data_IF_411965010893
#
_entry.id   IF_411965010893
#
_cell.length_a   1.000
_cell.length_b   1.000
_cell.length_c   1.000
_cell.angle_alpha   90.00
_cell.angle_beta   90.00
_cell.angle_gamma   90.00
#
_symmetry.space_group_name_H-M   'P 1'
#
loop_
_entity.id
_entity.type
_entity.pdbx_description
1 polymer ?
#
# COMPACT_ATOMS: atom_id res chain seq x y z
N UNK A 1 -5.24 -1.46 -15.29
CA UNK A 1 -6.40 -1.02 -16.15
C UNK A 1 -6.08 -0.61 -17.63
N UNK A 2 -4.90 -0.15 -18.17
CA UNK A 2 -5.02 -0.06 -19.72
C UNK A 2 -4.72 -1.22 -20.18
N UNK A 3 -3.74 -2.33 -20.05
CA UNK A 3 -3.30 -3.52 -20.76
C UNK A 3 -4.80 -4.36 -20.51
N UNK A 4 -5.39 -4.49 -19.31
CA UNK A 4 -6.45 -4.97 -19.39
C UNK A 4 -7.94 -4.43 -20.12
N UNK A 5 -8.16 -3.05 -20.34
CA UNK A 5 -8.92 -2.62 -21.66
C UNK A 5 -8.41 -3.01 -23.30
N UNK A 6 -6.60 -3.09 -23.35
CA UNK A 6 -6.74 -3.42 -24.80
C UNK A 6 -6.55 -4.63 -24.87
N UNK A 7 -6.78 -5.57 -24.16
CA UNK A 7 -6.83 -7.60 -24.26
C UNK A 7 -8.73 -7.56 -24.15
N UNK A 8 -8.91 -6.29 -23.86
CA UNK A 8 -10.85 -6.86 -24.69
C UNK A 8 -11.10 -6.17 -25.90
N UNK A 9 -10.23 -5.18 -26.60
CA UNK A 9 -10.00 -4.93 -27.84
C UNK A 9 -10.90 -2.92 -27.58
N UNK A 10 -10.84 -2.49 -26.70
CA UNK A 10 -10.42 -1.23 -26.51
C UNK A 10 -9.28 -0.73 -26.87
N UNK A 11 -9.49 0.39 -27.81
CA UNK A 11 -8.29 1.63 -27.93
C UNK A 11 -8.14 2.48 -26.95
N UNK A 12 -6.88 2.52 -26.02
CA UNK A 12 -6.68 3.10 -25.10
C UNK A 12 -5.44 3.76 -25.41
N UNK A 13 -5.30 5.04 -24.83
CA UNK A 13 -4.14 6.29 -24.66
C UNK A 13 -3.81 5.86 -23.13
N UNK A 14 -2.04 6.09 -22.94
CA UNK A 14 -2.00 6.31 -21.25
C UNK A 14 -0.87 7.39 -21.71
N UNK A 15 -0.81 8.86 -20.72
CA UNK A 15 -0.16 9.55 -20.74
C UNK A 15 0.26 9.61 -19.14
N UNK A 16 1.83 9.98 -19.26
CA UNK A 16 2.25 9.61 -17.81
C UNK A 16 3.51 10.88 -18.43
N UNK A 17 4.20 11.67 -17.36
CA UNK A 17 5.81 12.41 -18.01
C UNK A 17 6.80 11.81 -17.77
N UNK A 18 7.02 10.37 -17.72
CA UNK A 18 8.13 9.31 -17.24
C UNK A 18 8.47 8.70 -18.84
N UNK A 19 9.45 8.49 -18.88
CA UNK A 19 10.20 7.17 -20.05
C UNK A 19 9.87 6.05 -19.06
N UNK A 20 9.72 5.42 -19.69
CA UNK A 20 10.32 3.38 -18.82
C UNK A 20 11.81 3.80 -18.17
N UNK A 21 12.42 4.01 -19.15
CA UNK A 21 13.66 4.26 -18.53
C UNK A 21 14.00 5.56 -17.35
N UNK A 22 13.39 6.69 -17.40
CA UNK A 22 13.29 7.44 -16.48
C UNK A 22 12.92 7.06 -14.87
N UNK A 23 11.92 5.79 -14.79
CA UNK A 23 10.87 5.14 -13.77
C UNK A 23 12.57 4.59 -13.62
N UNK A 24 12.72 3.72 -14.01
CA UNK A 24 13.58 2.68 -14.04
C UNK A 24 14.98 2.79 -13.33
N UNK A 25 15.71 4.46 -13.51
CA UNK A 25 16.52 4.96 -12.94
C UNK A 25 16.27 6.13 -11.89
N UNK A 26 15.34 6.40 -11.54
CA UNK A 26 14.27 7.09 -10.86
C UNK A 26 14.66 6.45 -9.02
N UNK A 27 13.92 7.60 -8.52
CA UNK A 27 13.56 7.07 -6.91
C UNK A 27 12.67 6.04 -6.68
N UNK A 28 12.61 5.06 -5.92
CA UNK A 28 11.90 4.07 -5.04
C UNK A 28 10.70 5.28 -5.15
N UNK A 29 9.47 4.47 -5.53
CA UNK A 29 7.82 5.33 -5.67
C UNK A 29 7.10 4.67 -4.55
N UNK A 30 7.52 3.11 -3.51
CA UNK A 30 6.63 2.84 -2.94
C UNK A 30 7.37 1.78 -2.20
N UNK A 31 6.76 1.45 -1.21
CA UNK A 31 7.16 0.54 -0.08
C UNK A 31 5.48 -1.20 -0.62
N UNK A 32 4.98 -1.01 -1.48
CA UNK A 32 4.16 -1.63 -2.09
C UNK A 32 4.30 -3.22 -1.90
N UNK A 33 3.85 -4.35 -0.67
CA UNK A 33 3.13 -5.04 -0.67
C UNK A 33 2.11 -5.45 -1.17
N UNK A 34 1.93 -6.77 -2.22
CA UNK A 34 0.79 -7.14 -3.00
C UNK A 34 0.24 -8.38 -1.90
N UNK A 35 -0.36 -8.42 -1.70
CA UNK A 35 -1.72 -9.61 -1.05
C UNK A 35 -2.44 -10.89 -2.31
N UNK A 36 -2.00 -11.80 -1.99
CA UNK A 36 -2.93 -13.01 -2.83
C UNK A 36 -4.12 -12.90 -3.50
N UNK A 37 -4.67 -11.96 -3.17
CA UNK A 37 -6.13 -11.81 -3.52
C UNK A 37 -5.91 -10.43 -4.40
N UNK A 38 -4.64 -9.82 -4.31
CA UNK A 38 -4.50 -8.67 -5.38
C UNK A 38 -3.28 -9.52 -6.40
N UNK A 39 -2.58 -10.16 -6.06
CA UNK A 39 -1.55 -10.38 -6.97
C UNK A 39 -2.43 -11.48 -7.99
N UNK A 40 -3.60 -12.44 -7.74
CA UNK A 40 -4.20 -12.95 -8.16
C UNK A 40 -5.18 -11.98 -9.61
N UNK A 41 -5.58 -11.14 -9.12
CA UNK A 41 -5.73 -10.16 -10.37
C UNK A 41 -4.81 -9.73 -11.67
N UNK A 42 -3.49 -9.44 -10.78
CA UNK A 42 -2.92 -9.20 -11.89
C UNK A 42 -2.48 -10.68 -12.45
N UNK A 43 -2.27 -11.84 -12.21
CA UNK A 43 -2.30 -13.32 -13.23
C UNK A 43 -3.11 -13.56 -14.28
N UNK A 44 -4.65 -13.33 -13.48
CA UNK A 44 -5.45 -12.64 -14.75
C UNK A 44 -5.59 -11.78 -15.47
N UNK A 45 -4.82 -11.17 -15.12
CA UNK A 45 -4.21 -10.37 -16.47
C UNK A 45 -3.15 -10.91 -16.95
N UNK A 46 -1.88 -11.50 -16.69
CA UNK A 46 -0.99 -12.10 -17.56
C UNK A 46 0.20 -10.96 -16.90
N UNK A 47 -0.14 -10.29 -15.91
CA UNK A 47 0.72 -9.24 -15.80
C UNK A 47 1.98 -9.25 -14.40
N UNK A 48 1.83 -10.49 -13.35
CA UNK A 48 2.55 -11.08 -12.32
C UNK A 48 3.82 -11.55 -12.77
N UNK A 49 4.70 -10.83 -13.59
CA UNK A 49 5.83 -11.45 -14.16
C UNK A 49 7.40 -11.91 -13.47
N UNK A 50 7.04 -11.61 -12.39
CA UNK A 50 7.67 -11.91 -11.11
C UNK A 50 7.62 -12.33 -10.06
N UNK A 51 6.83 -13.94 -10.49
CA UNK A 51 6.19 -14.76 -9.52
C UNK A 51 7.34 -15.51 -9.05
N UNK A 52 8.31 -15.91 -9.73
CA UNK A 52 9.27 -16.89 -9.63
C UNK A 52 10.64 -16.06 -9.00
N UNK A 53 10.67 -15.51 -9.36
CA UNK A 53 12.29 -14.33 -8.65
C UNK A 53 11.91 -13.51 -7.18
N UNK A 54 10.61 -12.79 -7.72
CA UNK A 54 10.14 -12.43 -5.99
C UNK A 54 10.21 -13.13 -5.13
N UNK A 55 11.48 -13.09 -3.71
CA UNK A 55 11.11 -13.48 -2.70
C UNK A 55 9.85 -13.61 -1.80
N UNK A 56 9.15 -14.74 -0.96
CA UNK A 56 7.69 -14.50 -1.28
C UNK A 56 7.86 -14.02 0.36
N UNK A 57 6.64 -13.52 1.15
CA UNK A 57 6.23 -12.96 2.13
C UNK A 57 5.23 -14.14 2.33
N UNK A 58 5.50 -14.55 3.13
CA UNK A 58 5.56 -16.14 3.77
C UNK A 58 4.17 -16.04 4.86
N UNK A 59 4.16 -14.24 5.91
CA UNK A 59 3.16 -14.24 7.07
C UNK A 59 3.54 -12.97 7.37
N UNK A 60 2.80 -12.41 8.37
CA UNK A 60 2.63 -11.22 9.17
C UNK A 60 3.49 -12.01 10.75
N UNK A 61 4.52 -10.59 11.43
CA UNK A 61 4.46 -10.52 12.70
C UNK A 61 4.76 -9.16 13.04
N UNK A 62 4.21 -9.47 14.76
CA UNK A 62 4.33 -8.42 15.28
C UNK A 62 4.67 -8.69 16.43
N UNK A 63 5.24 -7.50 16.77
CA UNK A 63 6.50 -7.19 17.92
C UNK A 63 6.02 -6.05 18.82
N UNK A 64 5.70 -5.59 19.81
CA UNK A 64 5.37 -4.98 20.65
C UNK A 64 6.69 -4.37 21.39
N UNK A 65 7.78 -3.64 22.13
CA UNK A 65 8.79 -3.60 22.86
C UNK A 65 7.96 -3.31 23.63
N UNK A 66 9.24 -3.70 24.97
CA UNK A 66 8.65 -3.61 26.75
C UNK A 66 8.59 -2.23 26.99
N UNK A 67 8.15 -1.54 27.87
CA UNK A 67 8.09 0.27 27.56
C UNK A 67 8.94 0.24 28.74
N UNK A 68 9.44 -0.46 29.31
CA UNK A 68 10.61 -0.71 30.78
C UNK A 68 11.74 -1.19 30.73
N UNK A 69 11.42 -2.23 29.99
CA UNK A 69 12.82 -3.10 29.98
C UNK A 69 13.15 -3.39 28.34
N UNK A 70 14.16 -2.42 28.33
CA UNK A 70 15.01 -1.99 26.95
C UNK A 70 15.70 -3.36 26.34
N UNK A 71 15.05 -3.79 24.72
CA UNK A 71 15.33 -4.63 24.46
C UNK A 71 14.36 -6.05 24.36
N UNK A 72 13.56 -6.38 25.27
CA UNK A 72 12.46 -7.27 25.42
C UNK A 72 11.13 -6.60 24.42
N UNK A 73 10.52 -7.54 24.43
CA UNK A 73 9.06 -7.58 23.48
C UNK A 73 8.07 -7.41 24.39
N UNK A 74 7.40 -6.96 24.87
CA UNK A 74 5.83 -7.19 25.77
C UNK A 74 5.21 -7.76 24.79
N UNK A 75 4.81 -7.53 23.24
CA UNK A 75 3.89 -8.66 22.77
C UNK A 75 4.77 -9.33 21.26
N UNK A 76 4.72 -10.44 21.24
CA UNK A 76 5.32 -10.94 20.18
C UNK A 76 5.02 -11.75 19.49
N UNK A 77 4.42 -11.92 18.33
CA UNK A 77 3.77 -13.25 17.88
C UNK A 77 4.50 -13.16 16.04
N UNK A 78 3.94 -14.38 15.19
CA UNK A 78 3.92 -14.17 13.97
C UNK A 78 3.01 -15.47 13.48
N UNK A 79 2.41 -15.43 12.21
CA UNK A 79 1.46 -16.09 11.86
C UNK A 79 1.94 -16.08 9.99
N UNK A 80 1.17 -17.80 9.72
CA UNK A 80 1.53 -17.45 8.20
C UNK A 80 0.54 -17.07 7.39
N UNK A 81 0.51 -16.23 6.10
CA UNK A 81 -0.77 -15.74 5.37
C UNK A 81 -0.66 -17.81 4.56
N UNK A 82 -2.39 -17.81 4.56
CA UNK A 82 -2.77 -18.65 3.59
C UNK A 82 -2.30 -18.76 2.07
N UNK A 83 -2.30 -17.54 1.85
CA UNK A 83 -0.75 -17.56 0.50
C UNK A 83 0.06 -16.90 0.74
N UNK A 84 1.15 -16.84 -0.19
CA UNK A 84 2.08 -15.55 0.13
C UNK A 84 1.90 -14.64 -0.64
N UNK A 85 2.56 -13.39 -0.31
CA UNK A 85 2.71 -12.16 -0.78
C UNK A 85 3.72 -12.05 -1.30
N UNK A 86 3.97 -10.75 -2.11
CA UNK A 86 5.17 -10.39 -3.13
C UNK A 86 4.82 -8.94 -2.57
N UNK A 87 6.77 -8.87 -2.71
CA UNK A 87 7.26 -7.01 -2.79
C UNK A 87 7.88 -6.76 -3.97
N UNK A 88 7.24 -6.26 -5.56
CA UNK A 88 8.23 -5.97 -6.67
C UNK A 88 8.58 -4.58 -6.64
N UNK A 89 9.95 -4.05 -6.51
CA UNK A 89 10.58 -2.56 -7.00
C UNK A 89 9.12 -1.95 -8.04
N UNK A 90 8.35 -1.14 -8.34
CA UNK A 90 7.73 -0.07 -8.87
C UNK A 90 8.62 0.23 -9.80
N UNK A 91 9.59 0.31 -9.98
CA UNK A 91 10.84 0.56 -11.39
C UNK A 91 10.94 -0.62 -12.00
N UNK A 92 10.79 -1.67 -11.23
CA UNK A 92 10.69 -3.05 -11.82
C UNK A 92 9.22 -3.26 -13.13
N UNK A 93 7.82 -3.00 -12.46
CA UNK A 93 6.95 -2.93 -12.41
C UNK A 93 6.64 -2.22 -13.68
N UNK A 94 6.87 -0.96 -13.51
CA UNK A 94 5.75 0.22 -14.55
C UNK A 94 6.24 0.27 -15.46
N UNK A 95 7.93 0.10 -15.94
CA UNK A 95 8.64 0.46 -17.02
C UNK A 95 8.11 -1.12 -17.56
N UNK A 96 8.03 -2.28 -17.19
CA UNK A 96 7.74 -3.37 -18.22
C UNK A 96 6.47 -3.49 -18.15
N UNK A 97 5.47 -2.68 -17.67
CA UNK A 97 4.20 -2.62 -18.26
C UNK A 97 3.76 -1.39 -19.56
N UNK A 98 4.54 -0.61 -19.21
CA UNK A 98 4.50 0.66 -20.18
C UNK A 98 5.14 -0.15 -21.54
N UNK A 99 6.11 -0.69 -21.73
CA UNK A 99 6.43 -1.46 -22.66
C UNK A 99 5.66 -2.67 -23.29
N UNK A 100 5.43 -3.72 -22.15
CA UNK A 100 3.95 -3.99 -22.64
C UNK A 100 2.81 -3.52 -23.56
N UNK A 101 2.24 -2.37 -22.60
CA UNK A 101 1.44 -1.62 -23.34
C UNK A 101 1.68 -1.30 -24.56
N UNK A 102 2.81 -0.53 -25.03
CA UNK A 102 2.92 -0.25 -26.44
C UNK A 102 3.10 -1.32 -27.15
N UNK A 103 3.84 -2.17 -27.07
CA UNK A 103 4.09 -3.56 -27.54
C UNK A 103 3.04 -4.62 -27.98
N UNK A 104 1.79 -4.13 -27.00
CA UNK A 104 0.57 -4.53 -27.66
C UNK A 104 -0.44 -3.66 -28.11
N UNK A 105 0.01 -2.69 -28.96
CA UNK A 105 -0.33 -1.57 -29.52
C UNK A 105 -1.14 -0.40 -29.19
N UNK A 106 -0.86 -0.49 -27.63
CA UNK A 106 -1.42 0.99 -26.89
C UNK A 106 -0.67 2.36 -27.27
N UNK A 107 -1.55 3.29 -26.83
CA UNK A 107 -0.85 4.25 -27.56
C UNK A 107 -0.07 4.98 -26.13
N UNK A 108 1.11 4.93 -26.00
CA UNK A 108 1.91 5.17 -24.60
C UNK A 108 2.00 7.22 -25.42
N UNK A 109 1.66 7.75 -24.57
CA UNK A 109 1.83 9.46 -24.79
C UNK A 109 2.86 9.73 -23.37
N UNK A 110 4.38 10.76 -23.98
CA UNK A 110 5.02 11.00 -23.23
C UNK A 110 4.71 12.68 -22.85
N UNK A 111 4.12 12.80 -21.69
CA UNK A 111 4.01 14.47 -21.41
C UNK A 111 3.11 14.61 -20.36
N UNK A 112 3.28 16.21 -19.71
CA UNK A 112 2.60 16.31 -18.80
C UNK A 112 0.95 15.98 -18.99
N UNK A 113 0.44 15.74 -17.76
CA UNK A 113 -1.24 15.60 -18.02
C UNK A 113 -1.52 16.67 -16.85
N UNK A 114 -2.10 17.93 -17.65
CA UNK A 114 -2.63 19.13 -17.08
C UNK A 114 -3.71 18.94 -17.21
N UNK A 115 -4.34 20.49 -17.07
CA UNK A 115 -5.91 20.58 -17.18
C UNK A 115 -6.13 20.64 -18.82
N UNK A 116 -5.35 21.11 -19.88
CA UNK A 116 -5.23 21.14 -20.58
C UNK A 116 -5.36 20.10 -21.59
N UNK A 117 -4.49 19.11 -21.05
CA UNK A 117 -4.23 17.48 -21.92
C UNK A 117 -5.71 17.08 -21.26
N UNK A 118 -6.37 17.24 -20.29
CA UNK A 118 -7.17 16.22 -19.71
C UNK A 118 -8.61 17.09 -20.71
N UNK A 119 -8.58 17.79 -20.86
CA UNK A 119 -9.45 18.63 -22.02
C UNK A 119 -9.59 18.10 -23.22
N UNK A 120 -8.27 18.04 -24.10
CA UNK A 120 -8.09 17.68 -25.29
C UNK A 120 -8.58 15.99 -25.16
N UNK A 121 -7.96 15.13 -24.22
CA UNK A 121 -8.88 13.76 -23.81
C UNK A 121 -9.92 13.32 -24.09
N UNK A 122 -10.84 14.34 -22.75
CA UNK A 122 -12.05 14.14 -23.00
C UNK A 122 -12.93 14.61 -23.85
N UNK A 123 -12.36 15.14 -24.81
CA UNK A 123 -13.13 15.67 -26.00
C UNK A 123 -12.93 14.47 -27.45
N UNK A 124 -12.10 13.64 -27.13
CA UNK A 124 -11.23 12.44 -27.88
C UNK A 124 -11.68 11.15 -27.40
N UNK A 125 -11.91 11.15 -26.43
CA UNK A 125 -12.37 10.16 -26.03
C UNK A 125 -13.39 9.65 -25.31
N UNK A 126 -14.03 8.29 -25.26
CA UNK A 126 -15.53 8.15 -24.03
C UNK A 126 -15.29 8.47 -22.63
N UNK A 127 -14.20 7.87 -21.90
CA UNK A 127 -13.98 8.22 -20.63
C UNK A 127 -12.41 7.98 -20.62
N UNK A 128 -12.32 9.31 -19.54
CA UNK A 128 -11.24 9.64 -19.25
C UNK A 128 -10.78 9.52 -18.00
N UNK A 129 -9.78 8.58 -17.67
CA UNK A 129 -9.33 7.98 -16.17
C UNK A 129 -7.99 8.68 -15.55
N UNK A 130 -7.71 9.25 -14.79
CA UNK A 130 -7.15 9.53 -13.40
C UNK A 130 -6.43 8.67 -12.48
N UNK A 131 -5.41 8.14 -12.82
CA UNK A 131 -4.57 7.38 -11.88
C UNK A 131 -3.54 8.25 -11.36
N UNK A 132 -3.39 9.36 -11.53
CA UNK A 132 -2.19 9.70 -10.70
C UNK A 132 -2.70 10.31 -9.22
N UNK A 133 -1.40 9.83 -7.86
CA UNK A 133 -2.09 10.26 -6.97
C UNK A 133 -1.37 11.44 -6.37
N UNK A 134 -0.31 11.73 -7.22
CA UNK A 134 0.36 12.99 -7.15
C UNK A 134 0.32 14.34 -7.85
N UNK A 135 0.45 15.71 -7.62
CA UNK A 135 0.78 16.37 -9.19
C UNK A 135 -0.92 17.45 -8.36
N UNK A 136 -0.82 18.63 -9.58
CA UNK A 136 -2.18 19.35 -9.41
C UNK A 136 -3.08 19.66 -10.12
N UNK A 137 -2.73 18.61 -10.93
CA UNK A 137 -4.42 17.71 -11.48
C UNK A 137 -5.27 16.79 -10.28
N UNK A 138 -4.27 16.32 -9.74
CA UNK A 138 -5.19 15.29 -8.50
C UNK A 138 -5.96 16.03 -7.72
N UNK A 139 -5.51 17.63 -7.14
CA UNK A 139 -6.30 18.45 -6.14
C UNK A 139 -7.76 19.06 -6.90
N UNK A 140 -7.79 18.78 -8.39
CA UNK A 140 -9.08 19.37 -8.76
C UNK A 140 -10.37 18.12 -8.18
N UNK A 141 -10.24 17.30 -7.89
CA UNK A 141 -10.53 16.35 -7.24
C UNK A 141 -11.40 16.72 -6.05
N UNK A 142 -12.71 16.86 -5.69
CA UNK A 142 -13.21 17.31 -4.45
C UNK A 142 -12.88 16.30 -3.29
N UNK A 143 -12.40 17.08 -2.65
CA UNK A 143 -12.37 15.90 -1.03
C UNK A 143 -13.23 15.64 -0.46
N UNK A 144 -13.60 14.63 -0.45
CA UNK A 144 -14.96 14.01 0.19
C UNK A 144 -14.70 14.06 2.06
N UNK A 145 -15.14 15.39 2.42
CA UNK A 145 -15.12 15.42 3.86
C UNK A 145 -15.83 14.64 4.83
N UNK A 146 -16.81 13.74 4.31
CA UNK A 146 -17.87 13.04 5.29
C UNK A 146 -16.44 11.26 5.04
N UNK A 147 -16.04 11.35 4.10
CA UNK A 147 -15.18 9.94 4.13
C UNK A 147 -13.35 9.92 4.78
N UNK A 148 -13.05 11.43 4.70
CA UNK A 148 -11.81 11.37 5.26
C UNK A 148 -11.76 11.97 6.35
N UNK A 149 -11.47 11.22 7.23
CA UNK A 149 -11.32 11.88 9.21
C UNK A 149 -10.27 12.71 8.84
N UNK A 150 -8.92 12.66 7.90
CA UNK A 150 -7.73 13.60 8.53
C UNK A 150 -7.49 14.46 7.42
N UNK A 151 -7.03 15.85 8.05
CA UNK A 151 -6.71 16.99 6.87
C UNK A 151 -4.77 17.24 6.91
N UNK A 152 -4.37 16.45 7.70
CA UNK A 152 -2.84 16.72 8.09
C UNK A 152 -2.44 15.50 7.88
N UNK A 153 -0.93 15.44 7.44
CA UNK A 153 -0.12 14.23 8.26
C UNK A 153 0.04 13.15 9.19
N UNK A 154 -0.13 12.08 9.48
CA UNK A 154 -0.99 11.51 10.59
C UNK A 154 1.23 10.47 10.90
N UNK A 155 1.54 10.88 9.49
CA UNK A 155 3.15 10.06 10.02
C UNK A 155 3.80 10.83 9.60
N UNK A 156 5.10 10.86 9.84
CA UNK A 156 6.43 10.93 8.96
C UNK A 156 6.95 9.87 8.46
N UNK A 157 7.10 9.25 7.10
CA UNK A 157 7.23 8.37 6.44
C UNK A 157 8.55 8.92 5.97
N UNK A 158 9.38 7.37 5.66
CA UNK A 158 10.19 6.79 5.18
C UNK A 158 10.63 5.40 4.65
N UNK A 159 11.28 5.14 3.66
CA UNK A 159 11.38 3.94 3.06
C UNK A 159 13.15 3.96 3.07
N UNK A 160 13.62 2.41 3.19
CA UNK A 160 14.77 2.52 2.73
C UNK A 160 14.98 0.84 2.37
N UNK A 161 15.57 0.61 0.92
CA UNK A 161 15.80 -0.33 0.45
C UNK A 161 17.29 -1.08 0.76
N UNK A 162 17.44 -2.53 1.36
CA UNK A 162 18.77 -2.59 1.61
C UNK A 162 19.04 -3.90 1.24
N UNK A 163 20.18 -4.38 0.61
CA UNK A 163 20.73 -5.87 0.88
C UNK A 163 21.61 -6.01 1.89
N UNK A 164 21.43 -7.60 2.22
CA UNK A 164 22.42 -8.24 3.27
C UNK A 164 21.70 -8.10 4.51
N UNK A 165 20.70 -8.02 4.76
CA UNK A 165 20.19 -7.75 5.93
C UNK A 165 19.62 -9.41 6.26
N UNK A 166 20.16 -9.39 7.21
CA UNK A 166 19.40 -11.49 8.14
C UNK A 166 17.87 -11.57 7.51
N UNK A 167 17.76 -12.69 7.32
CA UNK A 167 16.03 -12.96 7.29
C UNK A 167 15.79 -12.51 8.41
N UNK A 168 14.15 -12.81 8.38
CA UNK A 168 13.40 -13.13 9.88
C UNK A 168 13.62 -14.55 9.98
N UNK A 169 13.77 -14.91 11.16
CA UNK A 169 14.07 -16.36 11.42
C UNK A 169 12.40 -16.85 11.46
N UNK A 170 12.49 -18.45 11.18
CA UNK A 170 11.45 -19.70 10.93
C UNK A 170 10.90 -19.43 9.63
N UNK A 171 10.45 -18.23 9.47
CA UNK A 171 9.53 -17.95 7.54
C UNK A 171 9.94 -16.56 7.46
N UNK A 172 9.83 -16.16 6.05
CA UNK A 172 9.40 -14.41 5.64
C UNK A 172 8.57 -14.02 5.71
N UNK A 173 8.05 -12.38 6.28
CA UNK A 173 7.43 -11.96 6.88
C UNK A 173 7.40 -10.84 6.32
N UNK A 174 6.18 -10.14 6.81
CA UNK A 174 6.01 -8.55 7.07
C UNK A 174 6.44 -8.72 8.43
N UNK A 175 7.55 -8.38 9.29
CA UNK A 175 8.02 -7.83 10.51
C UNK A 175 7.11 -6.76 11.12
N UNK A 176 6.02 -6.08 11.38
CA UNK A 176 5.75 -5.01 12.09
C UNK A 176 6.28 -4.93 13.66
N UNK A 177 6.82 -3.73 13.81
CA UNK A 177 7.29 -3.62 15.23
C UNK A 177 6.41 -2.37 15.85
N UNK A 178 5.24 -2.22 16.45
CA UNK A 178 4.50 -1.19 17.26
C UNK A 178 5.57 -0.47 17.93
N UNK A 179 5.69 0.90 18.53
CA UNK A 179 6.87 1.45 19.20
C UNK A 179 5.80 2.60 19.63
N UNK A 180 5.42 2.43 21.14
CA UNK A 180 4.36 3.25 21.99
C UNK A 180 4.70 4.55 21.78
N UNK A 181 4.30 5.22 21.48
CA UNK A 181 4.46 7.04 21.46
C UNK A 181 5.53 7.56 20.45
N UNK A 182 6.39 6.29 19.11
CA UNK A 182 7.32 6.94 18.58
C UNK A 182 6.73 6.44 16.98
N UNK A 183 6.43 5.54 16.82
CA UNK A 183 5.40 4.94 15.51
C UNK A 183 5.52 3.62 15.24
N UNK A 184 5.98 3.29 13.70
CA UNK A 184 5.71 1.95 13.35
C UNK A 184 6.88 2.13 12.79
N UNK A 185 7.37 0.67 12.84
CA UNK A 185 8.77 0.18 11.84
C UNK A 185 8.35 -1.25 11.22
N UNK A 186 8.15 -1.72 9.67
CA UNK A 186 7.91 -2.93 9.10
C UNK A 186 8.71 -3.14 8.41
N UNK A 187 9.04 -4.59 8.07
CA UNK A 187 10.94 -4.79 6.84
C UNK A 187 9.98 -6.14 6.93
N UNK A 188 10.16 -6.15 5.03
CA UNK A 188 9.66 -7.83 4.62
C UNK A 188 10.31 -7.75 3.18
N UNK A 189 11.22 -8.74 2.30
CA UNK A 189 11.90 -9.32 1.93
C UNK A 189 11.20 -8.61 0.34
N UNK A 190 11.54 -8.45 -0.70
CA UNK A 190 11.39 -7.95 -1.94
C UNK A 190 12.09 -8.07 -2.80
N UNK A 191 11.95 -7.62 -4.33
CA UNK A 191 13.05 -7.64 -5.55
C UNK A 191 12.77 -6.50 -5.85
N UNK A 192 14.28 -6.08 -5.80
CA UNK A 192 14.70 -4.65 -6.85
C UNK A 192 15.72 -5.04 -8.10
N UNK A 193 16.24 -4.17 -9.34
CA UNK A 193 16.80 -4.40 -10.35
C UNK A 193 18.07 -4.81 -9.68
N UNK A 194 18.43 -5.07 -8.69
CA UNK A 194 19.85 -5.33 -8.10
C UNK A 194 19.78 -6.88 -7.35
N UNK A 195 18.51 -7.30 -7.65
CA UNK A 195 18.09 -8.76 -6.90
C UNK A 195 17.47 -8.70 -5.67
N UNK A 196 17.13 -9.72 -5.27
CA UNK A 196 16.20 -9.72 -3.59
C UNK A 196 17.09 -8.51 -2.70
N UNK A 197 16.30 -8.18 -1.77
CA UNK A 197 16.63 -7.31 -1.24
C UNK A 197 15.33 -7.10 0.09
N UNK A 198 15.55 -6.34 0.89
CA UNK A 198 14.51 -6.04 2.11
C UNK A 198 14.14 -4.20 2.10
N UNK A 199 12.94 -4.25 2.26
CA UNK A 199 12.31 -2.69 2.27
C UNK A 199 11.99 -2.41 4.19
N UNK A 200 12.61 -1.54 4.50
CA UNK A 200 12.61 -1.07 5.81
C UNK A 200 11.62 0.06 5.48
N UNK A 201 10.55 0.28 6.24
CA UNK A 201 9.18 1.28 6.26
C UNK A 201 9.23 1.80 7.57
N UNK A 202 9.49 2.82 7.74
CA UNK A 202 9.52 3.98 9.21
C UNK A 202 8.36 4.68 8.80
N UNK A 203 7.39 4.50 10.21
CA UNK A 203 6.59 6.15 10.19
C UNK A 203 6.10 6.54 11.40
N UNK A 204 6.82 7.12 11.55
CA UNK A 204 7.18 8.11 13.06
C UNK A 204 6.31 9.11 12.97
N UNK A 205 5.58 9.05 14.34
CA UNK A 205 4.44 9.76 15.50
C UNK A 205 5.10 11.45 14.84
N UNK A 206 4.47 12.52 14.35
CA UNK A 206 4.72 13.78 14.38
C UNK A 206 5.31 14.18 15.05
N UNK A 207 6.32 15.40 15.11
CA UNK A 207 7.12 16.04 16.23
C UNK A 207 7.59 14.79 17.19
N UNK A 208 7.58 13.37 17.04
CA UNK A 208 8.37 12.47 17.47
C UNK A 208 9.67 12.24 17.18
N UNK A 209 10.33 11.53 18.21
CA UNK A 209 11.45 11.04 17.94
C UNK A 209 11.82 10.08 16.57
N UNK A 210 11.03 9.86 16.14
CA UNK A 210 11.27 9.02 14.54
C UNK A 210 10.66 9.96 13.14
N UNK A 211 10.32 11.28 13.81
CA UNK A 211 9.86 12.79 12.64
C UNK A 211 10.98 13.30 12.69
N UNK A 212 12.33 12.66 11.80
CA UNK A 212 13.24 12.86 11.89
C UNK A 212 14.25 13.24 10.25
N UNK A 213 13.56 13.29 9.50
CA UNK A 213 13.72 12.94 7.84
C UNK A 213 14.17 14.08 7.22
N UNK A 214 13.58 15.28 8.13
CA UNK A 214 13.88 16.73 7.45
C UNK A 214 15.47 17.54 6.79
N UNK A 215 16.11 16.88 7.93
CA UNK A 215 17.44 16.86 8.15
C UNK A 215 18.57 16.20 6.94
N UNK A 216 17.77 14.87 6.80
CA UNK A 216 18.97 13.85 5.99
C UNK A 216 18.61 14.55 4.81
N UNK A 217 20.39 14.89 4.21
CA UNK A 217 20.71 15.34 2.71
C UNK A 217 21.29 14.33 1.72
N UNK A 218 21.43 13.12 2.19
CA UNK A 218 21.98 11.70 1.25
C UNK A 218 21.41 10.69 1.36
N UNK A 219 21.51 9.78 0.77
CA UNK A 219 21.41 8.41 0.61
C UNK A 219 21.67 7.69 2.09
N UNK A 220 23.17 7.74 1.91
CA UNK A 220 23.82 7.47 3.52
C UNK A 220 23.68 8.18 4.68
N UNK A 221 23.73 9.39 4.68
CA UNK A 221 22.42 9.81 6.48
C UNK A 221 21.19 9.08 5.95
N UNK A 222 20.62 8.74 5.20
CA UNK A 222 19.35 8.14 5.50
C UNK A 222 19.76 7.11 5.88
N UNK A 223 20.17 6.05 5.23
CA UNK A 223 20.78 4.60 6.06
C UNK A 223 21.12 4.97 7.34
N UNK A 224 22.08 5.37 7.61
CA UNK A 224 22.29 5.68 9.11
C UNK A 224 21.63 6.19 9.92
N UNK A 225 20.31 7.00 9.51
CA UNK A 225 19.38 7.41 10.35
C UNK A 225 18.65 6.46 10.73
N UNK A 226 18.57 5.41 9.22
CA UNK A 226 17.34 3.93 9.36
C UNK A 226 18.22 3.23 11.09
N UNK A 227 19.30 2.65 10.81
CA UNK A 227 20.16 2.38 11.64
C UNK A 227 20.25 2.64 13.05
N UNK A 228 20.23 3.66 13.20
CA UNK A 228 20.04 4.62 14.33
C UNK A 228 18.95 4.32 15.12
N UNK A 229 17.81 4.43 14.50
CA UNK A 229 16.11 4.57 14.87
C UNK A 229 16.40 2.76 15.14
N UNK A 230 16.44 1.94 14.31
CA UNK A 230 16.70 0.46 15.08
C UNK A 230 17.64 0.42 16.59
N UNK A 231 18.64 0.52 16.12
CA UNK A 231 19.62 0.40 17.35
C UNK A 231 18.72 0.92 18.80
N UNK A 232 18.15 1.90 18.55
CA UNK A 232 17.76 2.36 19.89
C UNK A 232 15.94 2.10 20.29
N UNK A 233 15.46 1.44 19.23
CA UNK A 233 13.77 1.24 19.41
C UNK A 233 13.89 -0.62 19.33
N UNK A 234 14.48 -0.76 18.51
CA UNK A 234 14.43 -2.33 18.13
C UNK A 234 15.16 -2.90 17.83
N UNK A 235 16.08 -3.46 19.16
CA UNK A 235 17.61 -3.83 18.97
C UNK A 235 17.52 -5.19 18.30
N UNK A 236 16.34 -6.08 18.77
CA UNK A 236 16.57 -7.53 17.82
C UNK A 236 16.69 -7.28 16.03
N UNK A 237 15.94 -5.97 15.66
CA UNK A 237 16.09 -6.14 14.32
C UNK A 237 17.27 -5.30 13.49
N UNK A 238 17.96 -4.22 14.76
CA UNK A 238 19.43 -3.64 14.06
C UNK A 238 20.54 -5.52 14.54
N UNK A 239 20.03 -6.07 15.27
CA UNK A 239 20.99 -7.33 15.14
C UNK A 239 21.15 -7.93 13.43
N UNK A 240 20.04 -7.94 12.56
CA UNK A 240 19.80 -8.48 11.38
C UNK A 240 20.11 -7.43 10.70
N UNK A 241 20.78 -6.32 10.73
CA UNK A 241 21.57 -4.74 10.00
C UNK A 241 22.63 -5.14 9.84
N UNK A 242 23.74 -6.10 10.38
CA UNK A 242 25.17 -5.61 10.43
C UNK A 242 25.65 -5.83 9.48
N UNK A 243 25.41 -6.08 8.14
CA UNK A 243 26.01 -5.83 7.07
C UNK A 243 24.79 -5.33 5.66
N UNK A 244 24.43 -4.60 6.46
CA UNK A 244 23.43 -3.68 5.55
C UNK A 244 24.13 -2.56 4.34
N UNK A 245 23.47 -2.68 3.59
CA UNK A 245 24.05 -1.44 2.40
C UNK A 245 22.67 -0.99 1.48
N UNK A 246 22.65 0.09 1.19
CA UNK A 246 21.38 0.34 -0.30
C UNK A 246 21.15 -0.10 -0.92
N UNK A 247 20.46 -0.67 -1.81
CA UNK A 247 20.52 -1.21 -2.99
C UNK A 247 20.99 -0.66 -4.37
N UNK A 248 20.59 0.68 -4.01
CA UNK A 248 21.43 1.99 -4.89
C UNK A 248 21.13 3.31 -4.12
N UNK A 249 22.15 4.35 -4.70
CA UNK A 249 21.42 5.54 -4.36
C UNK A 249 19.86 6.41 -3.98
N UNK A 250 19.57 5.63 -4.70
CA UNK A 250 17.64 6.07 -5.54
C UNK A 250 16.51 4.79 -4.63
N UNK A 251 17.11 4.05 -4.11
CA UNK A 251 17.09 2.96 -3.06
C UNK A 251 16.29 3.85 -1.67
N UNK A 252 15.62 5.45 -1.62
CA UNK A 252 15.37 6.13 -0.29
C UNK A 252 14.64 6.56 -0.61
N UNK A 253 13.02 6.95 0.10
CA UNK A 253 11.98 8.02 0.24
C UNK A 253 11.73 8.48 1.74
N UNK A 254 11.45 9.82 1.00
CA UNK A 254 10.76 10.22 2.60
C UNK A 254 9.92 11.26 2.25
N UNK A 255 8.88 11.40 3.41
CA UNK A 255 7.86 12.31 3.12
C UNK A 255 6.70 12.19 4.40
N UNK A 256 5.68 13.11 3.79
CA UNK A 256 4.52 12.83 4.33
C UNK A 256 3.35 13.49 3.67
N UNK A 257 1.94 12.86 4.16
CA UNK A 257 0.56 13.24 3.51
C UNK A 257 -0.41 12.52 4.15
N UNK A 258 -1.58 13.80 4.08
CA UNK A 258 -2.97 13.59 5.00
C UNK A 258 -3.18 12.30 3.77
N UNK A 259 -3.86 11.14 5.03
CA UNK A 259 -4.64 10.34 3.93
C UNK A 259 -6.39 10.69 3.68
N UNK A 260 -6.55 10.50 2.27
CA UNK A 260 -7.62 11.67 1.53
C UNK A 260 -8.63 10.47 0.62
N UNK A 261 -9.75 10.42 0.83
CA UNK A 261 -11.00 10.12 0.14
C UNK A 261 -11.38 11.61 -1.25
N UNK A 262 -11.80 11.14 -1.71
CA UNK A 262 -11.91 12.05 -3.06
C UNK A 262 -12.94 12.01 -3.68
N UNK A 263 -14.22 12.70 -3.92
CA UNK A 263 -15.19 12.63 -4.97
C UNK A 263 -14.72 12.04 -6.18
N UNK A 264 -15.25 10.74 -6.63
CA UNK A 264 -14.82 10.15 -8.06
C UNK A 264 -14.45 10.92 -9.04
N UNK A 265 -15.67 11.25 -9.16
CA UNK A 265 -16.00 12.56 -11.03
C UNK A 265 -15.28 14.15 -10.40
N UNK A 266 -14.67 14.33 -11.52
CA UNK A 266 -14.32 15.99 -11.82
C UNK A 266 -14.76 16.58 -12.90
N UNK A 267 -14.91 17.43 -12.90
CA UNK A 267 -15.90 18.63 -13.40
C UNK A 267 -14.48 19.31 -14.52
N UNK A 268 -14.11 18.99 -15.74
CA UNK A 268 -13.52 20.11 -16.07
C UNK A 268 -14.46 20.90 -16.79
N UNK A 269 -13.38 22.94 -16.67
CA UNK A 269 -13.71 23.73 -17.56
C UNK A 269 -15.02 23.94 -18.36
N UNK A 270 -14.86 22.50 -19.74
CA UNK A 270 -15.87 22.76 -20.65
C UNK A 270 -17.24 21.89 -20.12
N UNK A 271 -17.22 21.28 -19.04
CA UNK A 271 -18.13 20.47 -18.52
C UNK A 271 -18.09 19.01 -18.73
N UNK A 272 -17.25 18.90 -19.18
CA UNK A 272 -16.72 17.37 -19.41
C UNK A 272 -16.50 16.79 -17.91
N UNK A 273 -15.90 15.15 -17.83
CA UNK A 273 -16.17 14.23 -16.89
C UNK A 273 -15.02 13.55 -16.99
N UNK A 274 -13.90 13.39 -15.54
CA UNK A 274 -12.86 12.60 -15.29
C UNK A 274 -13.10 12.03 -14.25
N UNK A 275 -13.08 10.69 -14.51
CA UNK A 275 -13.06 9.77 -13.30
C UNK A 275 -11.84 8.73 -12.53
N UNK A 276 -11.84 9.40 -11.47
CA UNK A 276 -10.53 9.11 -10.54
C UNK A 276 -10.84 7.64 -10.27
N UNK A 277 -9.17 6.83 -10.62
CA UNK A 277 -8.78 5.40 -9.97
C UNK A 277 -7.80 5.54 -9.00
N UNK A 278 -7.79 4.77 -8.36
CA UNK A 278 -6.60 4.26 -7.10
C UNK A 278 -6.58 5.89 -6.20
N UNK A 279 -4.67 5.82 -5.88
CA UNK A 279 -4.38 7.31 -4.93
C UNK A 279 -4.99 8.97 -5.59
N UNK A 280 -5.78 8.51 -6.74
CA UNK A 280 -6.14 9.90 -6.97
C UNK A 280 -7.30 10.27 -5.97
N UNK A 281 -8.47 9.10 -6.08
CA UNK A 281 -9.33 9.09 -4.82
C UNK A 281 -9.30 8.55 -3.80
N UNK A 282 -8.56 7.70 -3.72
CA UNK A 282 -8.57 6.99 -2.32
C UNK A 282 -6.73 7.17 -2.01
N UNK A 283 -6.56 7.83 -1.46
CA UNK A 283 -5.01 7.75 -0.18
C UNK A 283 -5.30 7.65 0.66
N UNK A 284 -4.92 6.16 0.83
CA UNK A 284 -4.54 5.70 2.45
C UNK A 284 -3.16 5.82 2.70
N UNK A 285 -2.91 6.26 4.19
CA UNK A 285 -1.54 5.78 4.74
C UNK A 285 -0.99 4.43 4.58
N UNK A 286 0.32 4.59 4.31
CA UNK A 286 1.09 3.14 3.85
C UNK A 286 0.86 2.53 5.68
N UNK A 287 0.37 2.82 6.48
CA UNK A 287 0.38 1.51 7.97
C UNK A 287 0.19 0.44 7.74
N UNK A 288 -0.79 0.47 6.61
CA UNK A 288 -1.22 -1.07 6.46
C UNK A 288 -0.66 -2.03 4.94
N UNK A 289 -0.09 -1.53 4.46
CA UNK A 289 0.67 -1.86 3.10
C UNK A 289 -0.76 -1.86 2.16
N UNK A 290 -2.14 -1.06 2.16
CA UNK A 290 -3.23 -1.41 0.90
C UNK A 290 -3.24 -0.60 0.17
N UNK A 291 -2.49 0.67 0.05
CA UNK A 291 -2.53 1.61 -1.15
C UNK A 291 -2.45 0.90 -2.65
N UNK A 292 -1.65 -0.26 -3.18
CA UNK A 292 -1.37 -0.95 -4.29
C UNK A 292 -2.57 -1.84 -4.24
N UNK A 293 -2.91 -2.59 -3.12
CA UNK A 293 -4.14 -3.63 -3.28
C UNK A 293 -5.17 -3.39 -3.32
N UNK A 294 -6.01 -1.67 -2.90
CA UNK A 294 -7.03 -0.98 -3.08
C UNK A 294 -6.97 -0.29 -4.54
N UNK A 295 -5.70 -0.12 -5.07
CA UNK A 295 -5.89 0.51 -6.67
C UNK A 295 -5.86 -0.81 -7.67
N UNK A 296 -5.87 -2.27 -6.74
CA UNK A 296 -5.87 -3.06 -7.91
C UNK A 296 -7.23 -3.88 -8.05
N UNK A 297 -7.68 -4.10 -6.86
CA UNK A 297 -9.14 -4.12 -6.20
C UNK A 297 -9.70 -3.06 -7.31
N UNK A 298 -9.81 -2.04 -7.42
CA UNK A 298 -10.51 -0.91 -8.04
C UNK A 298 -10.65 -1.02 -9.24
N UNK A 299 -9.03 -1.36 -9.88
CA UNK A 299 -9.38 -1.46 -11.24
C UNK A 299 -9.63 -2.73 -11.64
N UNK A 300 -9.76 -3.99 -10.88
CA UNK A 300 -10.84 -4.96 -11.18
C UNK A 300 -12.18 -4.78 -11.12
N UNK A 301 -12.68 -3.90 -10.07
CA UNK A 301 -14.08 -3.69 -10.52
C UNK A 301 -14.57 -2.52 -11.35
N UNK A 302 -13.77 -1.53 -11.97
CA UNK A 302 -14.00 -0.74 -12.99
C UNK A 302 -13.69 -1.43 -14.69
N UNK A 303 -12.95 -2.13 -14.61
CA UNK A 303 -12.58 -2.91 -15.31
C UNK A 303 -14.02 -3.83 -15.94
N UNK A 304 -14.45 -4.77 -15.52
CA UNK A 304 -15.87 -5.49 -15.11
C UNK A 304 -17.07 -4.42 -15.39
N UNK A 305 -17.09 -3.35 -14.29
CA UNK A 305 -18.23 -2.13 -15.46
C UNK A 305 -17.92 -1.68 -16.37
N UNK A 306 -16.72 -1.29 -16.98
CA UNK A 306 -16.49 -0.50 -18.41
C UNK A 306 -17.08 -1.89 -19.16
N UNK A 307 -16.61 -3.13 -19.21
CA UNK A 307 -17.17 -4.09 -19.97
C UNK A 307 -18.26 -3.93 -20.38
N UNK A 308 -19.31 -4.37 -18.70
CA UNK A 308 -20.72 -4.50 -18.57
C UNK A 308 -20.99 -3.51 -19.27
N UNK A 309 -20.49 -2.03 -19.63
CA UNK A 309 -21.16 -1.09 -19.98
C UNK A 309 -21.56 -0.57 -21.36
N UNK A 310 -20.90 -1.81 -22.02
CA UNK A 310 -20.48 -1.52 -23.75
C UNK A 310 -20.55 -0.31 -24.64
N UNK A 311 -21.67 -0.16 -24.92
CA UNK A 311 -21.53 0.86 -25.87
C UNK A 311 -22.73 2.06 -25.57
N UNK A 312 -22.99 1.75 -24.78
CA UNK A 312 -23.53 2.92 -23.54
C UNK A 312 -22.41 4.86 -23.06
N UNK A 313 -23.12 5.44 -22.96
CA UNK A 313 -22.21 6.59 -22.34
C UNK A 313 -21.86 6.44 -20.79
N UNK A 314 -20.48 6.90 -20.68
CA UNK A 314 -20.11 6.62 -19.17
C UNK A 314 -20.76 8.08 -18.56
N UNK A 315 -21.24 7.97 -18.24
CA UNK A 315 -22.08 9.21 -17.16
C UNK A 315 -21.57 9.36 -15.78
N UNK A 316 -22.17 10.38 -15.62
CA UNK A 316 -22.05 10.92 -14.02
C UNK A 316 -22.09 9.65 -13.13
N UNK A 317 -23.33 9.38 -12.59
CA UNK A 317 -23.96 8.64 -12.06
C UNK A 317 -23.36 7.17 -12.04
N UNK A 318 -22.80 6.67 -13.57
CA UNK A 318 -22.44 5.75 -13.74
C UNK A 318 -21.07 5.67 -13.20
N UNK A 319 -20.42 6.92 -13.17
CA UNK A 319 -18.92 6.85 -12.82
C UNK A 319 -18.76 6.98 -10.81
N UNK A 320 -19.95 7.28 -10.73
CA UNK A 320 -19.98 7.42 -8.58
C UNK A 320 -20.37 5.98 -8.59
N UNK A 321 -21.66 5.29 -9.73
CA UNK A 321 -22.21 4.01 -9.26
C UNK A 321 -21.25 2.92 -9.30
N UNK A 322 -20.46 3.28 -10.00
CA UNK A 322 -19.17 2.40 -10.13
C UNK A 322 -17.97 2.60 -9.24
N UNK A 323 -17.65 3.70 -8.24
CA UNK A 323 -16.92 3.97 -7.31
C UNK A 323 -17.38 3.12 -6.26
N UNK A 324 -19.05 3.54 -5.79
CA UNK A 324 -19.86 3.06 -4.60
C UNK A 324 -19.01 1.58 -4.79
N UNK A 325 -19.54 0.79 -5.70
CA UNK A 325 -19.33 -0.74 -5.97
C UNK A 325 -17.85 -0.52 -4.93
N UNK A 326 -16.76 -0.50 -5.56
CA UNK A 326 -15.08 -0.25 -4.45
C UNK A 326 -15.27 -0.28 -3.54
N UNK A 327 -16.29 0.86 -3.16
CA UNK A 327 -16.00 1.60 -2.18
C UNK A 327 -16.47 0.91 -0.69
N UNK A 328 -17.78 -0.28 -0.73
CA UNK A 328 -18.32 -1.18 -0.27
C UNK A 328 -16.99 -1.55 0.32
N UNK A 329 -15.87 -2.34 -0.48
CA UNK A 329 -14.79 -3.01 0.10
C UNK A 329 -14.04 -1.82 0.53
N UNK A 330 -13.76 -0.47 0.26
CA UNK A 330 -12.60 0.16 0.26
C UNK A 330 -12.77 0.82 1.51
N UNK A 331 -14.01 0.94 2.12
CA UNK A 331 -14.50 1.73 3.42
C UNK A 331 -13.72 0.55 4.35
N UNK A 332 -14.35 -0.24 4.50
CA UNK A 332 -13.26 -1.33 5.56
C UNK A 332 -11.77 -1.08 5.80
N UNK A 333 -11.30 -1.14 4.46
CA UNK A 333 -9.96 -0.94 4.53
C UNK A 333 -9.33 0.75 5.06
N UNK A 334 -9.98 1.76 4.58
CA UNK A 334 -9.97 3.06 4.81
C UNK A 334 -10.46 3.08 6.95
N UNK A 335 -11.28 2.88 7.32
CA UNK A 335 -11.64 2.49 8.62
C UNK A 335 -10.41 1.63 9.59
N UNK A 336 -10.43 0.52 9.12
CA UNK A 336 -9.14 -0.03 9.38
C UNK A 336 -7.49 0.52 9.59
N UNK A 337 -7.22 1.11 8.29
CA UNK A 337 -6.02 1.93 8.04
C UNK A 337 -6.15 3.46 9.36
N UNK A 338 -7.10 3.92 9.39
CA UNK A 338 -7.36 4.95 9.65
C UNK A 338 -7.31 4.70 11.40
N UNK A 339 -7.73 3.58 11.75
CA UNK A 339 -7.29 2.89 12.98
C UNK A 339 -6.51 3.13 13.52
N UNK A 340 -5.40 2.43 12.79
CA UNK A 340 -4.08 1.78 13.00
C UNK A 340 -2.92 3.11 13.39
N UNK A 341 -3.43 4.79 12.38
CA UNK A 341 -3.06 5.91 13.24
C UNK A 341 -3.09 6.10 14.55
N UNK A 342 -4.09 5.80 15.48
CA UNK A 342 -4.56 6.37 16.12
C UNK A 342 -4.38 5.91 17.55
N UNK A 343 -4.37 6.05 18.75
CA UNK A 343 -4.11 4.75 19.96
C UNK A 343 -4.94 3.60 19.92
N UNK A 344 -4.23 2.27 19.77
CA UNK A 344 -5.58 1.32 19.72
C UNK A 344 -5.94 1.78 21.43
N UNK A 345 -7.66 0.99 21.12
CA UNK A 345 -8.70 0.82 21.99
C UNK A 345 -8.21 -0.38 22.64
N UNK A 346 -8.15 -0.21 24.35
CA UNK A 346 -7.90 -1.45 25.25
C UNK A 346 -7.88 -2.85 24.88
N UNK A 347 -9.72 -3.12 23.95
CA UNK A 347 -10.19 -4.21 23.34
C UNK A 347 -8.99 -4.76 22.09
N UNK A 348 -7.88 -4.06 21.26
CA UNK A 348 -7.29 -4.27 20.31
C UNK A 348 -6.05 -4.85 21.17
N UNK A 349 -5.75 -4.51 22.39
CA UNK A 349 -4.38 -3.95 23.00
C UNK A 349 -4.71 -5.62 23.30
N UNK A 350 -5.91 -5.93 23.88
CA UNK A 350 -6.14 -7.67 24.45
C UNK A 350 -6.15 -9.02 23.45
N UNK A 351 -6.46 -8.37 22.34
CA UNK A 351 -6.50 -8.98 21.05
C UNK A 351 -5.25 -9.28 20.58
N UNK A 352 -4.20 -8.17 20.77
CA UNK A 352 -3.25 -8.53 20.13
C UNK A 352 -2.03 -9.36 21.27
N UNK A 353 -2.42 -8.92 22.65
CA UNK A 353 -1.66 -10.03 23.40
C UNK A 353 -1.94 -11.13 23.30
N UNK A 354 -3.55 -11.64 23.52
CA UNK A 354 -4.05 -13.41 23.05
C UNK A 354 -3.55 -13.73 22.12
N UNK A 355 -3.55 -13.22 20.77
CA UNK A 355 -2.81 -13.66 19.67
C UNK A 355 -1.14 -14.49 19.99
N UNK A 356 -0.44 -13.61 21.09
CA UNK A 356 0.77 -14.18 21.14
C UNK A 356 0.58 -15.81 22.12
N UNK A 357 -0.39 -16.19 22.22
CA UNK A 357 -1.08 -17.61 22.84
C UNK A 357 -1.62 -18.43 22.52
N UNK A 358 -2.58 -17.56 21.16
CA UNK A 358 -3.85 -18.64 20.20
C UNK A 358 -3.37 -17.99 19.20
N UNK A 359 -2.64 -19.51 18.51
CA UNK A 359 -2.20 -19.29 16.43
C UNK A 359 -3.27 -19.32 15.80
N UNK A 360 -4.62 -19.81 16.35
CA UNK A 360 -5.63 -19.31 15.06
C UNK A 360 -6.12 -18.01 15.42
N UNK A 361 -6.03 -16.98 16.32
CA UNK A 361 -6.03 -15.36 16.06
C UNK A 361 -4.91 -15.11 15.74
N UNK A 362 -3.79 -15.30 15.90
CA UNK A 362 -2.53 -14.66 15.00
C UNK A 362 -2.47 -14.71 13.61
N UNK A 363 -3.22 -16.21 13.24
CA UNK A 363 -3.83 -16.25 11.74
C UNK A 363 -4.82 -15.66 11.52
N UNK A 364 -5.68 -15.37 11.99
CA UNK A 364 -6.95 -14.78 11.54
C UNK A 364 -6.25 -13.25 11.48
N UNK A 365 -5.81 -12.71 12.38
CA UNK A 365 -5.06 -11.11 12.39
C UNK A 365 -4.55 -11.53 11.16
N UNK A 366 -3.17 -12.05 10.53
CA UNK A 366 -2.51 -11.85 9.82
C UNK A 366 -3.53 -11.90 8.45
N UNK A 367 -3.80 -13.13 8.31
CA UNK A 367 -4.87 -13.27 6.90
C UNK A 367 -5.84 -12.48 6.75
N UNK A 368 -6.32 -11.53 7.78
CA UNK A 368 -6.67 -10.43 7.77
C UNK A 368 -6.36 -9.30 6.53
N UNK A 369 -5.20 -8.72 6.47
CA UNK A 369 -4.40 -7.88 5.73
C UNK A 369 -4.89 -8.20 4.28
N UNK A 370 -4.94 -9.35 3.78
CA UNK A 370 -5.15 -10.18 2.28
C UNK A 370 -6.81 -8.99 1.83
N UNK A 371 -7.19 -9.64 3.60
CA UNK A 371 -9.24 -8.91 2.79
C UNK A 371 -9.69 -8.09 4.38
N UNK A 372 -9.47 -7.24 4.64
CA UNK A 372 -9.81 -6.32 6.03
C UNK A 372 -10.94 -5.94 5.28
N UNK A 373 -11.93 -6.14 5.20
CA UNK A 373 -13.48 -6.20 5.39
C UNK A 373 -13.50 -7.55 6.43
N UNK A 374 -12.47 -8.91 7.28
CA UNK A 374 -13.11 -9.83 7.73
C UNK A 374 -12.42 -9.09 8.94
N UNK A 375 -12.17 -8.28 9.57
CA UNK A 375 -11.39 -7.43 10.58
C UNK A 375 -12.54 -6.83 11.22
N UNK A 376 -14.15 -6.78 10.66
CA UNK A 376 -15.17 -6.39 11.24
C UNK A 376 -16.17 -7.44 11.33
N UNK A 377 -17.26 -7.49 12.56
CA UNK A 377 -17.03 -5.92 13.36
C UNK A 377 -15.56 -6.34 14.59
N UNK A 378 -15.18 -7.35 14.71
CA UNK A 378 -14.80 -7.38 15.98
C UNK A 378 -13.72 -6.29 16.41
N UNK A 379 -12.77 -5.61 15.20
CA UNK A 379 -12.10 -4.57 15.03
C UNK A 379 -12.83 -3.36 16.04
N UNK A 380 -13.95 -3.21 15.56
CA UNK A 380 -14.16 -1.30 16.21
C UNK A 380 -15.41 -1.89 17.61
N UNK A 381 -15.69 -2.82 17.43
CA UNK A 381 -16.90 -3.42 18.70
C UNK A 381 -16.42 -4.53 19.69
N UNK A 382 -16.19 -3.91 20.88
CA UNK A 382 -15.55 -4.55 21.78
C UNK A 382 -15.70 -5.91 22.37
N UNK A 383 -17.20 -6.00 22.42
CA UNK A 383 -17.94 -7.28 22.94
C UNK A 383 -17.92 -8.39 21.48
N UNK A 384 -17.38 -7.98 20.42
CA UNK A 384 -17.54 -8.56 19.46
C UNK A 384 -16.25 -9.24 19.58
N UNK A 385 -15.07 -8.13 20.05
CA UNK A 385 -13.82 -8.61 20.18
C UNK A 385 -13.64 -9.78 21.24
N UNK A 386 -14.41 -10.05 22.16
CA UNK A 386 -13.85 -10.49 23.29
C UNK A 386 -14.50 -11.55 22.82
N UNK A 387 -15.43 -11.60 22.21
CA UNK A 387 -16.54 -13.19 21.38
C UNK A 387 -15.31 -13.81 20.60
N UNK A 388 -14.98 -13.01 19.72
CA UNK A 388 -13.89 -13.42 18.35
C UNK A 388 -12.08 -13.98 19.56
N UNK A 389 -12.18 -13.57 20.68
CA UNK A 389 -10.72 -14.09 21.20
C UNK A 389 -11.27 -15.18 22.00
N UNK A 390 -12.71 -15.08 22.61
CA UNK A 390 -12.66 -16.40 23.36
C UNK A 390 -13.15 -17.56 22.27
N UNK A 391 -13.50 -17.50 21.06
CA UNK A 391 -13.77 -18.54 19.50
C UNK A 391 -12.02 -18.91 19.07
N UNK A 392 -11.27 -18.82 19.29
CA UNK A 392 -10.45 -18.40 18.45
C UNK A 392 -9.39 -19.05 19.45
N UNK A 393 -9.36 -18.86 20.65
CA UNK A 393 -8.50 -19.33 22.24
C UNK A 393 -9.24 -21.02 22.43
N UNK A 394 -11.12 -21.05 21.97
CA UNK A 394 -11.18 -22.58 22.72
C UNK A 394 -10.92 -23.44 21.63
N UNK A 395 -10.87 -23.19 20.12
CA UNK A 395 -10.12 -24.03 19.34
C UNK A 395 -9.01 -24.27 19.51
N UNK A 396 -7.98 -23.64 20.00
CA UNK A 396 -6.74 -24.58 20.48
C UNK A 396 -6.41 -25.43 21.33
N UNK A 397 -7.30 -25.57 22.14
CA UNK A 397 -7.74 -26.72 22.97
C UNK A 397 -8.15 -28.03 22.90
N UNK A 398 -8.89 -28.01 21.33
CA UNK A 398 -9.15 -29.68 20.98
C UNK A 398 -8.24 -29.98 19.92
#
# INVERSE_FOLDING_TARGET
MALGLLDKGYEVTVVTNREPDDIRRGKVMSSQCMFDASLQIERDLGLNQWEAACPPVEGIGLAVPHPERPGHKLIAWAARLDRPAQAVDQRIKMPAWMELFAARGGRLLIQDGGVAELELLAASHDLVLLAAGKGDVVKLFERDTARSRFDKPQRALALTYVHGMRPAPVFSRVAFNLIPGVGEYFVFPALTHSGPCEIMVFEGVPGGPMDCWRDVKTPQDHLARSLDILRTFLPWEAERCAAVELTDANGILAGSFAPTVRKPVMTLPSGRLVFGLGDAVVTNDPITGQGSNNATKACAVYLEAILARGDQAFTADWMQQTFERFWDYASAVVDWTNSMLLPPPPHLLQLLQAAGDAPALASAVANGFNHPPSFFPWWTDATACEAFIAEKSTRAAA
#
